data_IF_648968320984
#
_entry.id   IF_648968320984
#
_cell.length_a   1.000
_cell.length_b   1.000
_cell.length_c   1.000
_cell.angle_alpha   90.00
_cell.angle_beta   90.00
_cell.angle_gamma   90.00
#
_symmetry.space_group_name_H-M   'P 1'
#
loop_
_entity.id
_entity.type
_entity.pdbx_description
1 polymer ?
#
# COMPACT_ATOMS: atom_id res chain seq x y z
N UNK A 1 -8.51 26.22 0.39
CA UNK A 1 -8.39 24.70 1.52
C UNK A 1 -7.51 23.80 0.61
N UNK A 2 -6.49 23.29 1.10
CA UNK A 2 -5.91 21.95 0.59
C UNK A 2 -7.09 20.78 0.65
N UNK A 3 -6.93 19.99 -0.66
CA UNK A 3 -8.25 18.77 -0.45
C UNK A 3 -7.00 17.68 -0.57
N UNK A 4 -6.87 16.98 0.07
CA UNK A 4 -6.02 15.41 0.05
C UNK A 4 -7.16 14.45 -0.13
N UNK A 5 -6.98 13.15 -0.99
CA UNK A 5 -7.58 12.28 -1.48
C UNK A 5 -6.71 11.13 -1.32
N UNK A 6 -7.17 10.23 -0.38
CA UNK A 6 -6.62 8.94 -0.11
C UNK A 6 -7.22 7.64 -0.37
N UNK A 7 -6.75 6.95 -0.87
CA UNK A 7 -7.15 5.55 -1.07
C UNK A 7 -6.96 4.30 0.14
N UNK A 8 -7.79 3.77 0.37
CA UNK A 8 -7.29 1.86 0.90
C UNK A 8 -8.05 1.21 0.15
N UNK A 9 -7.33 0.45 -0.11
CA UNK A 9 -7.70 -0.83 -1.17
C UNK A 9 -6.88 -2.23 -0.68
N UNK A 10 -7.43 -3.24 -0.82
CA UNK A 10 -7.42 -4.93 -0.47
C UNK A 10 -6.83 -4.88 -2.04
N UNK A 11 -5.59 -5.72 -1.97
CA UNK A 11 -5.40 -5.94 -3.15
C UNK A 11 -5.56 -7.57 -3.48
N UNK A 12 -6.59 -8.33 -2.44
CA UNK A 12 -7.00 -9.64 -2.77
C UNK A 12 -5.44 -10.61 -3.09
N UNK A 13 -4.88 -11.18 -2.64
CA UNK A 13 -3.71 -11.94 -3.15
C UNK A 13 -3.72 -13.46 -3.18
N UNK A 14 -4.73 -13.37 -4.85
CA UNK A 14 -5.32 -14.80 -4.73
C UNK A 14 -4.89 -15.23 -6.60
N UNK A 15 -4.67 -16.25 -6.94
CA UNK A 15 -4.78 -16.74 -8.38
C UNK A 15 -3.81 -15.29 -9.01
N UNK A 16 -4.68 -14.70 -10.43
CA UNK A 16 -3.94 -14.02 -11.23
C UNK A 16 -3.10 -12.66 -10.30
N UNK A 17 -2.62 -12.93 -9.31
CA UNK A 17 -2.09 -11.50 -8.49
C UNK A 17 -1.15 -10.70 -9.17
N UNK A 18 -0.03 -11.10 -9.86
CA UNK A 18 0.59 -10.26 -10.53
C UNK A 18 -0.49 -9.23 -11.98
N UNK A 19 -0.51 -10.11 -12.60
CA UNK A 19 -1.37 -9.30 -13.57
C UNK A 19 -2.45 -8.45 -13.01
N UNK A 20 -3.37 -8.84 -12.18
CA UNK A 20 -4.29 -7.64 -11.39
C UNK A 20 -3.13 -6.18 -10.37
N UNK A 21 -2.00 -6.71 -10.16
CA UNK A 21 -1.18 -5.89 -9.37
C UNK A 21 -0.35 -4.98 -9.97
N UNK A 22 0.00 -5.16 -11.89
CA UNK A 22 0.29 -4.54 -12.69
C UNK A 22 -0.45 -3.62 -13.29
N UNK A 23 -1.63 -4.11 -13.52
CA UNK A 23 -2.61 -2.89 -13.33
C UNK A 23 -3.31 -2.32 -12.43
N UNK A 24 -3.25 -2.59 -11.63
CA UNK A 24 -3.86 -1.35 -10.14
C UNK A 24 -2.45 -0.49 -10.51
N UNK A 25 -1.29 -0.96 -10.60
CA UNK A 25 -0.06 -0.01 -10.59
C UNK A 25 -0.12 1.17 -11.43
N UNK A 26 -1.02 0.89 -12.81
CA UNK A 26 -1.23 1.60 -13.62
C UNK A 26 -2.53 2.81 -13.42
N UNK A 27 -3.11 2.37 -12.90
CA UNK A 27 -3.98 3.01 -12.55
C UNK A 27 -3.74 3.76 -11.23
N UNK A 28 -3.16 3.32 -10.22
CA UNK A 28 -2.62 4.03 -9.42
C UNK A 28 -1.87 5.39 -9.92
N UNK A 29 -1.17 5.05 -10.59
CA UNK A 29 0.01 6.26 -11.38
C UNK A 29 -0.72 7.36 -12.07
N UNK A 30 -1.53 6.55 -12.82
CA UNK A 30 -2.54 7.70 -13.06
C UNK A 30 -3.38 9.04 -12.71
N UNK A 31 -3.53 8.41 -11.20
CA UNK A 31 -4.53 8.68 -10.56
C UNK A 31 -4.26 9.86 -9.70
N UNK A 32 -5.34 10.77 -9.01
CA UNK A 32 -5.09 12.24 -8.47
C UNK A 32 -5.08 11.16 -6.68
N UNK A 33 -4.60 10.66 -6.25
CA UNK A 33 -4.12 10.02 -4.94
C UNK A 33 -2.77 11.00 -4.33
N UNK A 34 -3.13 11.57 -3.65
CA UNK A 34 -2.45 11.55 -2.49
C UNK A 34 -1.15 10.67 -2.13
N UNK A 35 -2.51 10.21 -1.19
CA UNK A 35 -1.82 8.55 -0.42
C UNK A 35 -2.77 7.12 -0.94
N UNK A 36 -2.04 6.41 -1.01
CA UNK A 36 -2.56 5.16 -0.77
C UNK A 36 -2.17 4.20 -0.21
N UNK A 37 -2.77 3.27 0.53
CA UNK A 37 -3.39 2.18 1.73
C UNK A 37 -3.17 1.35 1.03
N UNK A 38 -2.39 -0.24 0.54
CA UNK A 38 -2.70 -1.23 -0.03
C UNK A 38 -3.03 -2.29 1.55
N UNK A 39 -3.46 -2.99 1.41
CA UNK A 39 -3.54 -4.39 1.81
C UNK A 39 -3.28 -5.73 1.20
N UNK A 40 -3.00 -6.89 1.48
CA UNK A 40 -2.51 -8.22 0.83
C UNK A 40 -1.11 -8.29 0.29
N UNK A 41 -0.31 -7.11 0.25
CA UNK A 41 0.69 -7.46 -0.58
C UNK A 41 2.28 -7.96 0.09
N UNK A 42 1.38 -9.45 0.14
CA UNK A 42 1.98 -10.13 0.66
C UNK A 42 3.64 -10.93 -0.14
N UNK A 43 4.03 -10.54 -1.07
CA UNK A 43 5.07 -10.99 -1.88
C UNK A 43 6.11 -9.91 -1.99
N UNK A 44 7.35 -10.00 -1.64
CA UNK A 44 8.76 -9.07 -1.88
C UNK A 44 8.62 -8.67 -3.43
N UNK A 45 8.71 -9.94 -4.30
CA UNK A 45 8.59 -9.64 -6.12
C UNK A 45 7.29 -8.59 -6.42
N UNK A 46 6.46 -9.02 -5.62
CA UNK A 46 4.73 -8.34 -6.42
C UNK A 46 5.61 -6.55 -5.76
N UNK A 47 6.18 -6.35 -4.66
CA UNK A 47 5.89 -5.36 -4.17
C UNK A 47 6.95 -4.62 -4.60
N UNK A 48 8.06 -4.94 -5.43
CA UNK A 48 9.64 -4.67 -5.99
C UNK A 48 8.34 -4.68 -7.46
N UNK A 49 7.71 -4.94 -8.06
CA UNK A 49 6.93 -4.27 -9.57
C UNK A 49 6.56 -3.52 -9.02
N UNK A 50 5.65 -3.23 -8.45
CA UNK A 50 3.94 -2.47 -7.92
C UNK A 50 5.32 -1.11 -7.69
N UNK A 51 6.31 -0.95 -6.66
CA UNK A 51 7.16 -0.23 -6.29
C UNK A 51 7.94 0.67 -8.06
N UNK A 52 8.13 -0.16 -8.76
CA UNK A 52 8.75 0.12 -9.86
C UNK A 52 7.88 0.59 -11.12
N UNK A 53 6.47 0.40 -11.12
CA UNK A 53 5.05 0.79 -11.59
C UNK A 53 4.57 1.90 -11.40
N UNK A 54 4.47 2.46 -10.15
CA UNK A 54 4.14 3.90 -9.53
C UNK A 54 5.51 4.81 -9.09
N UNK A 55 5.73 5.25 -9.87
CA UNK A 55 6.96 6.25 -10.18
C UNK A 55 6.59 7.85 -9.55
N UNK A 56 5.12 7.91 -9.68
CA UNK A 56 4.61 8.99 -8.66
C UNK A 56 4.29 9.33 -7.64
N UNK A 57 4.47 7.87 -6.64
CA UNK A 57 4.57 8.30 -5.75
C UNK A 57 5.91 7.59 -4.43
N UNK A 58 6.95 8.64 -4.84
CA UNK A 58 8.47 8.19 -4.04
C UNK A 58 8.45 7.72 -2.85
N UNK A 59 7.55 8.40 -2.40
CA UNK A 59 7.89 7.69 -0.41
C UNK A 59 6.42 6.50 -0.25
N UNK A 60 7.14 5.47 0.30
CA UNK A 60 6.60 4.50 0.63
C UNK A 60 7.01 3.92 1.98
N UNK A 61 6.15 3.46 2.66
CA UNK A 61 6.15 2.79 3.51
C UNK A 61 5.62 1.38 3.46
N UNK A 62 6.23 -0.18 3.75
CA UNK A 62 5.99 -1.40 4.42
C UNK A 62 6.42 -1.77 5.10
N UNK A 63 5.19 -2.63 5.87
CA UNK A 63 5.28 -3.53 7.07
C UNK A 63 4.67 -5.01 6.35
N UNK A 64 5.49 -6.17 6.92
CA UNK A 64 5.93 -7.09 6.67
C UNK A 64 5.30 -8.17 7.66
N UNK A 65 5.19 -7.42 9.00
CA UNK A 65 5.79 -8.32 10.15
C UNK A 65 4.36 -7.80 11.31
N UNK A 66 3.31 -8.69 11.56
CA UNK A 66 2.76 -8.83 12.94
C UNK A 66 1.67 -7.44 13.65
N UNK A 67 0.75 -8.24 14.28
CA UNK A 67 0.23 -9.23 14.40
C UNK A 67 -0.33 -10.62 14.19
N UNK A 68 -0.44 -11.50 13.82
CA UNK A 68 -1.44 -12.48 13.18
C UNK A 68 -1.96 -12.71 11.69
N UNK A 69 -2.67 -11.35 11.59
CA UNK A 69 -2.91 -10.94 9.96
C UNK A 69 -1.86 -11.04 9.14
N UNK A 70 -1.89 -12.09 8.16
CA UNK A 70 -1.04 -12.40 7.07
C UNK A 70 -1.27 -11.12 6.03
N UNK A 71 -1.22 -10.02 6.08
CA UNK A 71 -1.90 -8.59 5.22
C UNK A 71 -0.74 -8.00 4.46
N UNK A 72 0.49 -8.10 4.85
CA UNK A 72 1.53 -7.48 4.37
C UNK A 72 1.01 -5.70 3.63
N UNK A 73 1.03 -4.67 4.41
CA UNK A 73 0.68 -3.59 4.37
C UNK A 73 1.52 -2.64 3.75
N UNK A 74 1.37 -1.89 2.61
CA UNK A 74 1.72 -0.66 1.76
C UNK A 74 1.50 1.00 1.72
N UNK A 75 2.13 1.55 1.97
CA UNK A 75 1.58 2.98 1.89
C UNK A 75 2.42 3.42 1.00
N UNK A 76 1.74 4.27 -0.01
CA UNK A 76 2.40 5.35 -1.31
C UNK A 76 1.97 6.49 -1.03
N UNK A 77 2.78 7.52 -1.04
CA UNK A 77 2.52 8.85 -0.53
C UNK A 77 3.81 9.66 -1.87
N UNK A 78 2.75 11.00 -2.55
CA UNK A 78 3.35 11.82 -2.77
C UNK A 78 4.22 12.95 -1.85
N UNK A 79 3.77 12.37 -0.83
CA UNK A 79 4.57 13.56 0.15
C UNK A 79 5.38 13.08 1.14
N UNK A 80 6.62 13.65 1.97
CA UNK A 80 7.49 12.88 2.86
C UNK A 80 6.30 12.13 3.62
N UNK A 81 7.22 11.08 3.58
CA UNK A 81 6.46 10.20 5.31
C UNK A 81 7.59 10.49 6.41
N UNK A 82 6.73 11.04 7.60
CA UNK A 82 7.66 11.47 8.51
C UNK A 82 8.32 10.79 9.53
N UNK A 83 7.51 9.69 9.59
CA UNK A 83 7.59 8.18 10.53
C UNK A 83 6.56 7.26 10.13
N UNK A 84 6.66 6.33 11.08
CA UNK A 84 6.04 4.84 10.61
C UNK A 84 5.88 4.40 12.14
N UNK A 85 4.65 3.99 12.75
CA UNK A 85 3.96 3.21 14.08
C UNK A 85 2.72 2.51 13.44
N UNK A 86 2.76 1.61 14.20
CA UNK A 86 2.20 0.81 13.71
C UNK A 86 1.54 0.31 15.37
N UNK A 87 0.06 0.23 15.28
CA UNK A 87 -0.34 0.47 16.52
C UNK A 87 -1.67 -1.01 15.96
N UNK A 88 -1.41 -1.65 17.84
CA UNK A 88 -2.03 -3.04 17.20
C UNK A 88 -3.58 -3.17 17.19
N UNK A 89 -4.29 -3.10 16.88
CA UNK A 89 -5.78 -3.23 16.73
C UNK A 89 -6.49 -4.09 18.14
N UNK A 90 -5.75 -4.93 18.30
CA UNK A 90 -6.12 -5.60 19.55
C UNK A 90 -6.00 -5.00 21.07
N UNK A 91 -4.95 -3.98 21.33
CA UNK A 91 -5.00 -2.76 22.25
C UNK A 91 -6.21 -2.33 22.64
N UNK A 92 -6.97 -1.58 21.45
CA UNK A 92 -7.97 -0.89 21.36
C UNK A 92 -9.37 -1.60 21.89
N UNK A 93 -9.22 -2.70 22.04
CA UNK A 93 -10.98 -4.13 22.00
C UNK A 93 -10.74 -4.49 23.23
N UNK A 94 -9.70 -3.72 24.39
CA UNK A 94 -9.54 -4.13 25.60
C UNK A 94 -10.74 -3.59 26.35
#
# INVERSE_FOLDING_TARGET
MAKVRILTFNTLFRGRTQARMDALAALLDDSDYDMVCLQEVISPRIWSRLRRATPSYPHTAHSWTFPLVRGGLVTLSRHPIAGRTHDDARERLG
#
